data_IF_259394877209
#
_entry.id   IF_259394877209
#
_cell.length_a   1.000
_cell.length_b   1.000
_cell.length_c   1.000
_cell.angle_alpha   90.00
_cell.angle_beta   90.00
_cell.angle_gamma   90.00
#
_symmetry.space_group_name_H-M   'P 1'
#
loop_
_entity.id
_entity.type
_entity.pdbx_description
1 polymer ?
#
# COMPACT_ATOMS: atom_id res chain seq x y z
N UNK A 1 21.20 25.59 -1.39
CA UNK A 1 20.59 25.79 -2.62
C UNK A 1 19.45 26.06 -3.33
N UNK A 2 18.53 26.62 -4.19
CA UNK A 2 17.30 26.95 -4.77
C UNK A 2 16.73 25.35 -4.33
N UNK A 3 15.44 25.63 -3.86
CA UNK A 3 14.44 24.66 -3.64
C UNK A 3 14.16 24.03 -5.30
N UNK A 4 13.86 22.61 -6.13
CA UNK A 4 13.59 22.36 -7.03
C UNK A 4 12.30 22.22 -7.51
N UNK A 5 11.63 22.45 -8.56
CA UNK A 5 9.83 22.37 -8.67
C UNK A 5 10.10 21.07 -9.74
N UNK A 6 9.12 20.82 -10.06
CA UNK A 6 8.75 19.01 -11.22
C UNK A 6 9.45 19.62 -12.48
N UNK A 7 9.38 20.87 -12.58
CA UNK A 7 9.85 21.14 -14.66
C UNK A 7 11.40 20.49 -14.03
N UNK A 8 12.14 21.28 -13.05
CA UNK A 8 13.71 21.04 -13.04
C UNK A 8 13.78 19.79 -12.79
N UNK A 9 12.53 18.92 -12.62
CA UNK A 9 13.09 16.92 -12.82
C UNK A 9 12.97 16.61 -14.06
N UNK A 10 11.89 17.37 -14.89
CA UNK A 10 11.47 16.76 -16.02
C UNK A 10 12.72 17.41 -17.03
N UNK A 11 13.78 18.56 -16.83
CA UNK A 11 14.58 19.03 -17.32
C UNK A 11 15.71 18.07 -17.51
N UNK A 12 16.05 16.88 -16.33
CA UNK A 12 17.27 15.97 -16.07
C UNK A 12 17.04 14.78 -17.22
N UNK A 13 17.96 14.31 -17.40
CA UNK A 13 17.82 13.08 -18.02
C UNK A 13 17.54 11.89 -16.99
N UNK A 14 16.54 11.35 -16.09
CA UNK A 14 15.52 10.60 -15.82
C UNK A 14 15.33 9.19 -15.96
N UNK A 15 16.38 8.13 -16.44
CA UNK A 15 16.36 7.10 -16.28
C UNK A 15 15.30 6.10 -15.21
N UNK A 16 13.90 6.28 -15.60
CA UNK A 16 13.19 5.78 -14.55
C UNK A 16 13.07 4.28 -13.94
N UNK A 17 13.60 3.36 -15.45
CA UNK A 17 14.05 2.22 -14.68
C UNK A 17 15.29 1.93 -13.53
N UNK A 18 16.11 2.74 -13.52
CA UNK A 18 17.15 2.74 -12.27
C UNK A 18 16.39 3.56 -11.21
N UNK A 19 14.91 3.74 -10.47
CA UNK A 19 14.79 4.19 -9.97
C UNK A 19 14.79 3.16 -8.66
N UNK A 20 15.25 3.34 -7.45
CA UNK A 20 14.76 2.65 -6.14
C UNK A 20 14.73 3.64 -5.18
N UNK A 21 14.20 3.18 -4.25
CA UNK A 21 13.82 3.16 -2.92
C UNK A 21 14.12 3.13 -1.34
N UNK A 22 15.12 1.97 -1.58
CA UNK A 22 16.23 1.84 -0.67
C UNK A 22 17.53 1.70 -1.15
N UNK A 23 18.11 2.21 0.94
CA UNK A 23 19.83 2.52 0.59
C UNK A 23 20.26 1.59 0.19
N UNK A 24 19.97 0.01 0.39
CA UNK A 24 20.49 -1.13 -0.27
C UNK A 24 20.47 -1.50 -1.30
N UNK A 25 19.37 -0.39 -2.10
CA UNK A 25 19.51 -1.60 -3.64
C UNK A 25 20.25 0.19 -4.50
N UNK A 26 20.93 1.17 -3.85
CA UNK A 26 21.20 2.23 -4.59
C UNK A 26 22.69 1.73 -5.71
N UNK A 27 22.62 1.66 -6.33
CA UNK A 27 24.15 1.91 -7.07
C UNK A 27 25.04 2.97 -8.27
N UNK A 28 26.09 2.97 -8.96
CA UNK A 28 26.41 3.72 -9.32
C UNK A 28 25.57 4.81 -10.31
N UNK A 29 24.64 4.22 -11.22
CA UNK A 29 23.85 4.27 -12.14
C UNK A 29 22.08 4.81 -11.62
N UNK A 30 22.37 4.12 -10.35
CA UNK A 30 20.76 4.08 -9.64
C UNK A 30 20.14 5.73 -9.48
N UNK A 31 19.29 6.02 -9.21
CA UNK A 31 18.22 7.24 -8.67
C UNK A 31 17.75 6.37 -7.53
N UNK A 32 18.17 7.41 -6.43
CA UNK A 32 17.28 6.83 -5.35
C UNK A 32 16.41 8.29 -5.12
N UNK A 33 15.19 7.15 -4.81
CA UNK A 33 13.85 8.16 -4.25
C UNK A 33 13.67 8.42 -2.75
N UNK A 34 14.12 9.21 -2.11
CA UNK A 34 13.67 8.88 -0.66
C UNK A 34 13.76 10.21 0.45
N UNK A 35 12.41 10.01 1.48
CA UNK A 35 12.16 10.91 2.30
C UNK A 35 11.73 10.43 3.58
N UNK A 36 11.97 10.96 4.59
CA UNK A 36 11.66 10.56 5.86
C UNK A 36 10.85 11.65 6.90
N UNK A 37 10.27 11.54 7.71
CA UNK A 37 10.12 12.36 8.83
C UNK A 37 11.07 13.14 9.46
N UNK A 38 11.55 12.51 10.10
CA UNK A 38 12.98 12.92 10.99
C UNK A 38 13.94 12.86 10.29
N UNK A 39 14.26 14.33 10.00
CA UNK A 39 15.72 14.94 9.33
C UNK A 39 16.95 14.07 9.32
N UNK A 40 16.97 13.72 10.53
CA UNK A 40 18.47 13.22 11.21
C UNK A 40 18.82 11.97 10.74
N UNK A 41 17.48 11.07 10.50
CA UNK A 41 17.17 9.86 9.22
C UNK A 41 17.17 10.16 8.20
N UNK A 42 16.99 11.16 7.68
CA UNK A 42 16.93 11.42 6.27
C UNK A 42 18.33 11.99 6.09
N UNK A 43 18.91 12.13 6.60
CA UNK A 43 20.47 13.11 6.30
C UNK A 43 21.28 11.86 6.34
N UNK A 44 21.18 10.90 7.08
CA UNK A 44 21.97 9.33 7.72
C UNK A 44 21.82 8.52 6.27
N UNK A 45 20.64 8.58 5.99
CA UNK A 45 20.34 7.78 4.65
C UNK A 45 20.83 8.42 3.55
N UNK A 46 20.84 9.61 3.02
CA UNK A 46 21.40 10.41 1.79
C UNK A 46 22.59 10.01 2.20
N UNK A 47 23.72 10.17 3.49
CA UNK A 47 25.16 9.91 3.65
C UNK A 47 25.71 8.86 2.86
N UNK A 48 24.62 7.22 3.79
CA UNK A 48 25.18 6.24 2.91
C UNK A 48 24.71 5.71 2.05
N UNK A 49 23.96 6.60 1.24
CA UNK A 49 23.41 5.98 -0.08
C UNK A 49 24.60 7.14 -0.91
N UNK A 50 24.97 8.21 -0.57
CA UNK A 50 26.19 8.89 -1.67
C UNK A 50 27.05 8.01 -1.77
N UNK A 51 27.70 7.36 -0.82
CA UNK A 51 29.32 6.13 -0.49
C UNK A 51 29.22 5.69 -1.90
N UNK A 52 27.98 5.00 -2.04
CA UNK A 52 27.69 3.88 -2.94
C UNK A 52 27.58 4.89 -4.82
N UNK A 53 27.98 6.32 -4.41
CA UNK A 53 28.16 7.01 -5.88
C UNK A 53 26.29 7.24 -6.88
N UNK A 54 25.51 7.34 -6.04
CA UNK A 54 24.21 6.97 -7.41
C UNK A 54 24.31 8.23 -8.13
N UNK A 55 23.36 8.19 -9.63
CA UNK A 55 23.59 8.94 -10.69
C UNK A 55 22.73 10.62 -9.92
N UNK A 56 21.96 10.42 -8.92
CA UNK A 56 20.66 11.40 -8.28
C UNK A 56 20.26 10.70 -6.77
N UNK A 57 20.01 11.45 -6.08
CA UNK A 57 18.94 11.41 -5.19
C UNK A 57 17.97 12.29 -4.63
N UNK A 58 16.78 11.64 -4.89
CA UNK A 58 15.45 12.55 -5.14
C UNK A 58 15.42 13.27 -3.81
N UNK A 59 14.81 13.86 -3.07
CA UNK A 59 14.30 14.41 -1.42
C UNK A 59 13.49 15.54 -1.29
N UNK A 60 13.14 15.89 -0.05
CA UNK A 60 12.45 16.79 0.45
C UNK A 60 13.42 17.68 0.57
N UNK A 61 13.02 18.83 0.88
CA UNK A 61 13.91 19.95 1.86
C UNK A 61 14.54 19.80 2.70
N UNK A 62 13.19 19.19 3.80
CA UNK A 62 13.57 18.76 5.29
C UNK A 62 15.69 18.32 5.38
N UNK A 63 16.21 18.02 4.72
CA UNK A 63 17.27 17.49 4.47
C UNK A 63 18.75 18.35 4.27
N UNK A 64 19.45 18.59 5.08
CA UNK A 64 20.51 19.53 5.14
C UNK A 64 21.77 19.35 4.48
N UNK A 65 22.02 18.10 3.59
CA UNK A 65 23.18 17.87 2.71
C UNK A 65 23.01 18.32 1.55
N UNK A 66 23.84 19.32 1.72
CA UNK A 66 24.53 19.88 -0.02
C UNK A 66 25.66 18.70 -0.44
N UNK A 67 24.72 18.69 -2.18
CA UNK A 67 25.99 17.77 -2.38
C UNK A 67 25.16 17.75 -3.91
N UNK A 68 26.20 18.23 -4.84
CA UNK A 68 25.10 18.32 -6.23
C UNK A 68 24.43 17.07 -6.66
N UNK A 69 24.44 15.94 -6.35
CA UNK A 69 23.95 14.93 -6.60
C UNK A 69 22.24 14.75 -6.25
N UNK A 70 22.10 15.46 -4.70
CA UNK A 70 20.75 15.60 -4.37
C UNK A 70 20.21 16.79 -4.69
N UNK A 71 18.90 16.28 -5.16
CA UNK A 71 18.22 17.17 -5.58
C UNK A 71 16.42 17.25 -4.68
N UNK A 72 16.92 18.60 -4.24
CA UNK A 72 15.65 18.56 -3.05
C UNK A 72 14.36 19.25 -3.89
N UNK A 73 13.71 19.08 -3.54
CA UNK A 73 12.29 19.50 -3.34
C UNK A 73 11.46 19.80 -2.63
N UNK A 74 10.46 20.88 -2.70
CA UNK A 74 9.47 21.92 -1.99
C UNK A 74 8.33 20.37 -1.75
N UNK A 75 7.71 20.30 -2.63
CA UNK A 75 6.54 19.38 -2.85
C UNK A 75 7.06 17.93 -3.29
N UNK A 76 8.08 17.15 -2.36
CA UNK A 76 8.15 15.80 -3.13
C UNK A 76 7.37 14.96 -3.05
N UNK A 77 6.14 15.13 -2.60
CA UNK A 77 5.49 14.08 -2.48
C UNK A 77 4.41 13.79 -4.62
N UNK A 78 4.60 15.51 -4.73
CA UNK A 78 4.24 15.45 -6.17
C UNK A 78 5.19 15.35 -6.85
N UNK A 79 6.70 15.37 -6.67
CA UNK A 79 7.41 14.74 -7.70
C UNK A 79 7.41 13.00 -7.55
N UNK A 80 7.37 12.39 -6.63
CA UNK A 80 7.23 11.17 -6.38
C UNK A 80 6.43 10.25 -7.15
N UNK A 81 5.31 11.08 -7.20
CA UNK A 81 3.88 10.88 -8.09
C UNK A 81 3.87 10.33 -9.25
N UNK A 82 4.52 11.83 -9.43
CA UNK A 82 5.23 12.08 -11.35
C UNK A 82 5.90 10.52 -11.57
N UNK A 83 7.08 10.66 -10.69
CA UNK A 83 8.07 9.14 -11.16
C UNK A 83 7.30 7.83 -10.93
N UNK A 84 6.13 7.79 -10.00
CA UNK A 84 5.07 6.69 -10.09
C UNK A 84 4.60 6.45 -11.43
N UNK A 85 3.88 7.39 -12.00
CA UNK A 85 3.51 7.08 -13.12
C UNK A 85 4.36 7.56 -14.20
N UNK A 86 5.68 7.70 -14.41
CA UNK A 86 6.52 7.51 -15.73
C UNK A 86 6.86 6.14 -15.32
N UNK A 87 7.06 5.16 -14.42
CA UNK A 87 7.35 4.25 -13.88
C UNK A 87 5.86 3.06 -14.33
N UNK A 88 4.69 3.80 -14.08
CA UNK A 88 3.34 2.89 -14.45
C UNK A 88 2.81 4.27 -14.66
N UNK A 89 2.05 4.12 -16.47
CA UNK A 89 0.64 5.35 -16.11
C UNK A 89 -0.56 4.96 -15.98
N UNK A 90 -0.80 3.67 -15.82
CA UNK A 90 -2.09 3.43 -15.52
C UNK A 90 -2.20 2.89 -14.04
N UNK A 91 -1.06 3.03 -13.07
CA UNK A 91 -1.47 2.67 -11.83
C UNK A 91 -2.94 3.22 -11.17
N UNK A 92 -2.99 4.64 -11.34
CA UNK A 92 -4.03 5.38 -10.76
C UNK A 92 -5.10 4.96 -11.12
N UNK A 93 -5.58 4.26 -12.74
CA UNK A 93 -6.63 3.81 -12.91
C UNK A 93 -7.17 2.54 -12.78
N UNK A 94 -6.29 1.73 -12.05
CA UNK A 94 -6.45 0.11 -11.60
C UNK A 94 -7.68 0.32 -10.50
N UNK A 95 -8.30 -0.48 -10.64
CA UNK A 95 -9.44 -1.11 -8.97
C UNK A 95 -8.77 -1.24 -8.24
N UNK A 96 -8.59 -1.09 -6.93
CA UNK A 96 -7.60 -1.34 -5.95
C UNK A 96 -8.70 -2.16 -4.79
N UNK A 97 -8.06 -3.30 -4.42
CA UNK A 97 -8.93 -4.12 -3.26
C UNK A 97 -8.26 -4.35 -2.02
N UNK A 98 -8.68 -3.34 -0.87
CA UNK A 98 -7.63 -3.73 0.35
C UNK A 98 -8.32 -4.42 1.36
N UNK A 99 -7.24 -5.64 1.97
CA UNK A 99 -8.00 -6.44 3.14
C UNK A 99 -7.31 -6.46 4.01
N UNK A 100 -7.91 -6.07 5.10
CA UNK A 100 -7.40 -5.70 6.33
C UNK A 100 -8.07 -7.03 7.60
N UNK A 101 -7.32 -6.84 8.56
CA UNK A 101 -7.73 -7.48 9.68
C UNK A 101 -6.80 -8.70 10.30
N UNK A 102 -7.32 -8.91 11.84
CA UNK A 102 -5.73 -9.67 11.97
C UNK A 102 -5.73 -11.06 11.67
N UNK A 103 -6.75 -11.88 11.28
CA UNK A 103 -6.49 -13.40 10.16
C UNK A 103 -7.27 -12.78 9.14
N UNK A 104 -6.76 -13.90 8.21
CA UNK A 104 -7.61 -14.43 6.92
C UNK A 104 -7.22 -13.56 6.02
N UNK A 105 -6.68 -12.32 6.06
CA UNK A 105 -6.14 -11.26 5.34
C UNK A 105 -5.26 -12.24 3.81
N UNK A 106 -4.81 -12.72 3.95
CA UNK A 106 -4.00 -13.35 2.95
C UNK A 106 -4.94 -14.15 2.07
N UNK A 107 -5.74 -14.77 3.04
CA UNK A 107 -6.74 -15.63 2.31
C UNK A 107 -7.62 -15.19 1.74
N UNK A 108 -8.32 -13.65 1.95
CA UNK A 108 -9.31 -13.73 1.39
C UNK A 108 -8.86 -12.65 0.08
N UNK A 109 -7.82 -11.87 0.29
CA UNK A 109 -7.41 -11.18 -1.09
C UNK A 109 -6.35 -12.46 -1.78
N UNK A 110 -6.04 -13.63 -1.60
CA UNK A 110 -5.82 -14.78 -2.57
C UNK A 110 -6.48 -15.38 -3.17
N UNK A 111 -8.00 -15.35 -2.75
CA UNK A 111 -9.07 -16.18 -3.24
C UNK A 111 -10.19 -14.95 -4.47
N UNK A 112 -9.94 -13.68 -3.53
CA UNK A 112 -10.46 -12.94 -4.70
C UNK A 112 -9.58 -12.30 -5.71
N UNK A 113 -7.93 -12.42 -5.79
CA UNK A 113 -7.17 -12.68 -6.84
C UNK A 113 -7.69 -14.18 -7.56
N UNK A 114 -8.08 -15.43 -7.25
CA UNK A 114 -8.51 -16.23 -7.71
C UNK A 114 -9.62 -16.18 -8.66
N UNK A 115 -10.81 -15.16 -7.72
CA UNK A 115 -12.19 -15.10 -8.59
C UNK A 115 -11.83 -13.85 -9.76
N UNK A 116 -11.65 -13.03 -9.13
CA UNK A 116 -10.84 -11.69 -10.35
C UNK A 116 -10.20 -13.02 -11.82
N UNK A 117 -9.30 -13.40 -11.95
CA UNK A 117 -8.68 -14.35 -12.55
C UNK A 117 -7.57 -13.48 -13.10
N UNK A 118 -6.80 -13.47 -14.25
CA UNK A 118 -5.52 -12.84 -14.72
C UNK A 118 -5.50 -11.78 -14.81
N UNK A 119 -6.63 -10.86 -14.95
CA UNK A 119 -6.59 -9.20 -15.12
C UNK A 119 -6.57 -8.92 -13.41
N UNK A 120 -5.90 -9.58 -12.83
CA UNK A 120 -6.19 -9.26 -11.42
C UNK A 120 -4.27 -9.39 -10.16
N UNK A 121 -3.52 -8.39 -10.54
CA UNK A 121 -2.55 -8.67 -9.40
C UNK A 121 -2.30 -8.41 -7.74
N UNK A 122 -2.47 -10.24 -7.68
CA UNK A 122 -2.23 -10.64 -5.66
C UNK A 122 -0.96 -9.65 -5.47
N UNK A 123 -1.10 -8.88 -4.24
CA UNK A 123 0.11 -8.28 -3.60
C UNK A 123 -0.30 -8.93 -1.84
N UNK A 124 0.24 -9.65 -1.91
CA UNK A 124 -0.15 -10.44 -0.01
C UNK A 124 1.54 -11.27 0.15
N UNK A 125 1.46 -12.02 1.70
CA UNK A 125 2.50 -12.47 2.15
C UNK A 125 2.86 -14.04 1.28
N UNK A 126 2.34 -14.52 0.78
CA UNK A 126 2.23 -15.75 0.15
C UNK A 126 2.69 -15.59 -1.17
N UNK A 127 3.02 -14.54 -2.01
CA UNK A 127 3.57 -13.84 -3.44
C UNK A 127 4.76 -14.16 -3.19
N UNK A 128 5.05 -15.33 -4.04
CA UNK A 128 6.41 -15.94 -4.62
C UNK A 128 6.86 -15.12 -5.32
N UNK A 129 6.22 -14.04 -6.42
CA UNK A 129 6.69 -12.82 -7.38
C UNK A 129 7.91 -11.96 -6.55
N UNK A 130 6.98 -11.53 -5.26
CA UNK A 130 7.94 -10.77 -4.18
C UNK A 130 9.73 -10.64 -4.48
N UNK A 131 9.89 -12.11 -3.83
CA UNK A 131 11.41 -12.61 -4.04
C UNK A 131 11.97 -12.01 -5.53
N UNK A 132 11.38 -11.24 -6.72
CA UNK A 132 12.05 -11.43 -8.02
C UNK A 132 12.05 -9.73 -7.45
N UNK A 133 11.55 -8.87 -7.13
CA UNK A 133 12.16 -7.43 -7.08
C UNK A 133 12.88 -6.52 -5.71
N UNK A 134 12.68 -7.46 -4.42
CA UNK A 134 13.60 -7.25 -3.27
C UNK A 134 14.64 -7.84 -2.90
N UNK A 135 15.71 -7.24 -3.58
CA UNK A 135 16.91 -8.00 -3.38
C UNK A 135 17.15 -8.07 -2.68
N UNK A 136 17.00 -6.52 -1.74
CA UNK A 136 18.26 -6.49 -0.24
C UNK A 136 17.17 -5.72 0.84
N UNK A 137 15.95 -5.72 0.62
CA UNK A 137 14.48 -4.99 1.10
C UNK A 137 14.36 -6.33 2.03
N UNK A 138 13.87 -6.46 3.05
CA UNK A 138 12.88 -7.44 3.77
C UNK A 138 11.53 -7.86 3.20
N UNK A 139 11.13 -8.46 2.98
CA UNK A 139 9.87 -8.92 2.56
C UNK A 139 8.43 -8.55 3.25
N UNK A 140 8.12 -7.58 2.86
CA UNK A 140 7.01 -7.16 3.64
C UNK A 140 5.69 -7.64 3.49
N UNK A 141 4.80 -7.85 4.59
CA UNK A 141 3.31 -8.22 3.92
C UNK A 141 2.85 -7.21 2.95
N UNK A 142 2.80 -6.12 3.05
CA UNK A 142 2.63 -4.88 2.86
C UNK A 142 3.34 -4.17 2.28
N UNK A 143 4.39 -4.26 0.51
CA UNK A 143 4.97 -3.28 0.39
C UNK A 143 4.81 -1.89 0.28
N UNK A 144 6.04 -1.22 0.12
CA UNK A 144 5.67 0.56 -0.18
C UNK A 144 5.04 0.67 -1.27
N UNK A 145 4.40 1.76 -1.85
CA UNK A 145 3.68 2.18 -3.07
C UNK A 145 4.39 1.70 -4.05
N UNK A 146 5.45 2.60 -3.65
CA UNK A 146 6.38 2.66 -4.90
C UNK A 146 6.94 0.68 -5.54
N UNK A 147 6.89 0.22 -4.74
CA UNK A 147 7.36 -1.42 -4.95
C UNK A 147 6.25 -1.96 -5.79
N UNK A 148 5.09 -1.75 -5.17
CA UNK A 148 3.75 -1.80 -5.97
C UNK A 148 3.46 -1.59 -6.88
N UNK A 149 3.75 -0.24 -7.38
CA UNK A 149 3.75 0.40 -8.37
C UNK A 149 4.97 -0.38 -9.64
N UNK A 150 5.98 -0.79 -9.24
CA UNK A 150 6.95 -1.49 -9.99
C UNK A 150 6.63 -2.76 -10.31
N UNK A 151 6.24 -3.46 -9.55
CA UNK A 151 5.23 -4.87 -9.69
C UNK A 151 3.76 -4.92 -10.67
N UNK A 152 3.33 -3.42 -10.63
CA UNK A 152 1.88 -3.53 -11.32
C UNK A 152 2.99 -3.12 -13.22
N UNK A 153 4.03 -2.61 -13.55
CA UNK A 153 4.64 -1.83 -14.36
C UNK A 153 5.37 -3.44 -15.45
N UNK A 154 5.31 -4.13 -14.70
CA UNK A 154 5.90 -5.39 -15.42
C UNK A 154 4.84 -6.68 -15.90
N UNK A 155 3.83 -6.25 -15.21
CA UNK A 155 2.65 -6.99 -16.18
C UNK A 155 2.12 -6.40 -17.56
N UNK A 156 2.78 -5.66 -18.21
CA UNK A 156 2.59 -4.92 -19.63
C UNK A 156 1.48 -4.56 -19.60
N UNK A 157 0.55 -3.93 -18.90
CA UNK A 157 -0.40 -3.28 -18.76
C UNK A 157 -2.11 -4.50 -18.96
N UNK A 158 -2.17 -5.83 -18.83
CA UNK A 158 -2.40 -6.71 -18.66
C UNK A 158 -3.40 -6.78 -17.63
N UNK A 159 -3.01 -6.19 -16.18
CA UNK A 159 -4.18 -5.85 -15.30
C UNK A 159 -5.13 -4.80 -15.04
N UNK A 160 -6.24 -5.02 -14.99
CA UNK A 160 -7.00 -3.66 -14.37
C UNK A 160 -7.20 -3.99 -12.78
N UNK A 161 -6.88 -4.75 -12.14
CA UNK A 161 -7.27 -4.62 -10.79
C UNK A 161 -6.08 -5.21 -10.00
N UNK A 162 -5.75 -4.96 -8.60
CA UNK A 162 -4.96 -5.19 -7.26
C UNK A 162 -5.77 -5.75 -6.58
N UNK A 163 -5.61 -7.15 -5.95
CA UNK A 163 -6.13 -7.27 -4.85
C UNK A 163 -5.00 -7.51 -3.49
N UNK A 164 -5.14 -6.46 -2.72
CA UNK A 164 -3.72 -6.09 -1.65
C UNK A 164 -4.28 -6.44 -0.30
N UNK A 165 -3.01 -7.41 0.39
CA UNK A 165 -2.98 -7.39 1.63
C UNK A 165 -2.54 -6.02 2.85
N UNK A 166 -3.73 -5.87 3.04
CA UNK A 166 -3.03 -4.43 4.25
C UNK A 166 -2.72 -4.84 5.19
N UNK A 167 -1.66 -4.36 5.82
CA UNK A 167 -1.47 -5.21 7.64
C UNK A 167 -1.47 -3.58 8.14
N UNK A 168 -1.55 -3.42 9.51
CA UNK A 168 -1.67 -2.46 10.55
C UNK A 168 -0.55 -1.22 10.46
N UNK A 169 0.66 -2.24 10.20
CA UNK A 169 2.39 -1.46 9.81
C UNK A 169 1.95 -0.93 8.85
N UNK A 170 1.16 -0.80 8.11
CA UNK A 170 1.25 -0.49 6.52
C UNK A 170 0.45 0.84 6.35
N UNK A 171 -0.60 0.39 7.47
CA UNK A 171 -1.55 1.68 7.47
C UNK A 171 -1.06 2.71 8.51
N UNK A 172 -0.51 2.21 9.23
CA UNK A 172 0.38 3.32 10.34
C UNK A 172 1.69 4.23 9.89
N UNK A 173 2.08 3.29 9.10
CA UNK A 173 3.47 3.85 8.63
C UNK A 173 3.06 4.47 7.21
N UNK A 174 2.09 4.70 6.99
CA UNK A 174 1.74 5.51 5.65
C UNK A 174 2.40 4.53 4.11
N UNK A 175 2.64 3.52 4.19
CA UNK A 175 3.29 2.84 3.07
C UNK A 175 2.44 2.67 1.67
N UNK A 176 1.18 3.06 1.50
CA UNK A 176 0.41 3.03 0.47
C UNK A 176 0.13 4.46 -0.04
N UNK A 177 0.87 5.43 0.72
CA UNK A 177 0.70 7.28 0.67
C UNK A 177 -0.89 7.71 0.32
N UNK A 178 -1.13 8.01 -0.98
CA UNK A 178 -2.51 8.21 -1.21
C UNK A 178 -3.06 7.28 -2.23
N UNK A 179 -2.95 6.12 -2.21
CA UNK A 179 -3.97 4.66 -2.90
C UNK A 179 -5.13 5.05 -2.43
N UNK A 180 -6.05 4.85 -3.29
CA UNK A 180 -7.12 4.99 -3.25
C UNK A 180 -7.81 3.31 -3.53
N UNK A 181 -8.74 2.74 -2.25
CA UNK A 181 -9.55 1.64 -2.74
C UNK A 181 -10.83 1.74 -3.11
N UNK A 182 -11.40 0.85 -3.76
CA UNK A 182 -13.00 0.87 -4.24
C UNK A 182 -13.15 -0.15 -3.51
N UNK A 183 -12.93 -1.01 -3.03
CA UNK A 183 -13.46 -1.90 -1.54
C UNK A 183 -12.74 -2.28 -1.15
N UNK A 184 -12.73 -1.59 0.37
CA UNK A 184 -12.06 -2.67 1.18
C UNK A 184 -12.36 -3.61 2.68
N UNK A 185 -12.05 -4.59 2.89
CA UNK A 185 -12.58 -5.49 3.70
C UNK A 185 -11.57 -5.61 5.04
N UNK A 186 -12.76 -5.96 5.92
CA UNK A 186 -12.34 -6.49 7.27
C UNK A 186 -12.69 -7.31 7.61
N UNK A 187 -11.87 -8.77 7.56
CA UNK A 187 -11.97 -9.73 8.07
C UNK A 187 -12.26 -10.16 9.98
N UNK A 188 -11.55 -9.70 10.96
CA UNK A 188 -11.42 -9.62 12.07
C UNK A 188 -10.68 -8.72 13.13
N UNK A 189 -10.92 -8.88 14.22
CA UNK A 189 -10.03 -8.72 14.72
C UNK A 189 -10.05 -9.27 16.43
N UNK A 190 -8.58 -9.48 16.48
CA UNK A 190 -8.08 -10.35 17.45
C UNK A 190 -6.86 -9.26 18.18
N UNK A 191 -6.63 -10.25 19.53
CA UNK A 191 -5.40 -9.80 20.17
C UNK A 191 -3.96 -10.05 19.38
N UNK A 192 -2.95 -8.97 18.53
CA UNK A 192 -2.08 -9.29 18.43
C UNK A 192 -1.31 -7.69 17.61
N UNK A 193 0.03 -8.10 17.81
CA UNK A 193 1.10 -6.73 17.41
C UNK A 193 0.37 -5.78 18.46
N UNK A 194 0.83 -5.76 19.77
CA UNK A 194 0.22 -4.96 20.67
C UNK A 194 1.47 -4.30 21.56
N UNK A 195 2.55 -5.10 21.14
CA UNK A 195 3.80 -4.79 21.33
C UNK A 195 4.47 -3.18 20.75
N UNK A 196 3.96 -3.44 19.39
CA UNK A 196 3.92 -1.93 18.36
C UNK A 196 2.14 -1.15 18.98
N UNK A 197 1.15 -1.43 19.01
CA UNK A 197 0.27 -0.28 18.97
C UNK A 197 -0.10 -0.08 20.70
N UNK A 198 0.59 -0.86 21.14
CA UNK A 198 0.27 -0.97 22.73
C UNK A 198 -1.44 -0.78 23.36
N UNK A 199 -2.32 -1.05 22.48
CA UNK A 199 -3.38 -1.31 22.93
C UNK A 199 -4.70 -1.91 21.75
N UNK A 200 -5.27 -2.88 22.02
CA UNK A 200 -6.17 -3.18 21.21
C UNK A 200 -7.30 -2.52 20.35
N UNK A 201 -7.73 -1.02 21.10
CA UNK A 201 -8.14 -0.04 20.55
C UNK A 201 -7.60 0.70 19.15
N UNK A 202 -6.29 1.05 19.85
CA UNK A 202 -4.83 2.04 18.64
C UNK A 202 -5.03 1.05 17.51
N UNK A 203 -4.89 -0.48 17.54
CA UNK A 203 -4.97 -1.55 16.41
C UNK A 203 -5.88 -1.26 15.73
N UNK A 204 -6.94 -1.65 16.66
CA UNK A 204 -8.64 -1.12 15.75
C UNK A 204 -8.38 0.40 14.79
N UNK A 205 -8.01 1.46 15.85
CA UNK A 205 -8.40 2.67 14.84
C UNK A 205 -7.58 2.68 13.56
N UNK A 206 -6.18 1.89 13.73
CA UNK A 206 -5.23 1.98 12.66
C UNK A 206 -5.75 1.33 11.48
N UNK A 207 -6.32 0.02 12.04
CA UNK A 207 -7.10 -0.54 10.73
C UNK A 207 -8.47 0.23 9.82
N UNK A 208 -8.84 1.19 11.18
CA UNK A 208 -10.22 1.97 10.12
C UNK A 208 -9.60 2.99 9.40
N UNK A 209 -8.11 3.74 9.77
CA UNK A 209 -8.05 4.24 8.30
C UNK A 209 -8.43 3.71 6.84
N UNK A 210 -8.31 2.57 6.54
CA UNK A 210 -8.64 1.91 5.87
C UNK A 210 -9.98 2.22 5.02
N UNK A 211 -10.12 2.82 6.29
CA UNK A 211 -12.55 2.77 5.96
C UNK A 211 -12.57 4.06 5.78
N UNK A 212 -12.19 5.56 5.78
CA UNK A 212 -12.33 6.47 6.20
C UNK A 212 -12.14 7.26 4.07
N UNK A 213 -13.07 8.07 4.26
CA UNK A 213 -13.31 9.04 2.68
C UNK A 213 -12.02 9.55 2.05
N UNK A 214 -11.79 9.36 0.85
CA UNK A 214 -10.85 9.41 0.21
C UNK A 214 -9.73 8.39 0.59
N UNK A 215 -9.84 6.83 1.13
CA UNK A 215 -8.86 5.89 1.18
C UNK A 215 -10.10 4.86 0.32
N UNK A 216 -10.97 5.01 0.73
CA UNK A 216 -11.60 3.70 -0.12
C UNK A 216 -13.17 3.97 -0.25
N UNK A 217 -13.55 3.98 -1.34
CA UNK A 217 -14.73 4.25 -1.69
C UNK A 217 -16.10 3.53 -0.87
N UNK A 218 -16.03 1.98 0.09
CA UNK A 218 -16.83 1.04 0.37
C UNK A 218 -16.31 -0.04 1.03
N UNK A 219 -16.61 -0.27 1.80
CA UNK A 219 -16.30 -1.65 2.90
C UNK A 219 -16.92 -2.59 2.84
N UNK A 220 -16.28 -3.97 3.15
CA UNK A 220 -17.49 -5.06 3.63
C UNK A 220 -16.89 -5.79 4.69
N UNK A 221 -17.66 -5.89 5.52
CA UNK A 221 -17.16 -6.83 6.67
C UNK A 221 -18.07 -7.98 7.57
N UNK A 222 -17.31 -8.73 7.87
CA UNK A 222 -17.77 -10.12 8.76
C UNK A 222 -18.53 -9.39 9.86
N UNK A 223 -19.17 -9.51 10.15
CA UNK A 223 -20.15 -8.80 11.68
C UNK A 223 -19.64 -9.90 12.99
N UNK A 224 -19.18 -8.67 13.52
CA UNK A 224 -18.75 -9.29 14.77
C UNK A 224 -18.78 -8.80 16.37
N UNK A 225 -18.92 -8.47 17.48
CA UNK A 225 -18.61 -7.88 18.47
C UNK A 225 -17.87 -6.45 18.31
N UNK A 226 -16.49 -6.74 17.82
CA UNK A 226 -15.80 -5.39 17.50
C UNK A 226 -15.94 -5.35 16.30
N UNK A 227 -16.87 -5.00 15.32
CA UNK A 227 -17.03 -4.67 14.05
C UNK A 227 -18.11 -3.41 14.37
N UNK A 228 -18.96 -2.95 15.19
CA UNK A 228 -19.68 -1.80 15.82
C UNK A 228 -18.66 -0.49 16.32
N UNK A 229 -17.44 -0.88 16.39
CA UNK A 229 -16.73 0.47 17.36
C UNK A 229 -15.68 0.61 15.15
N UNK A 230 -15.84 0.10 14.85
CA UNK A 230 -15.03 -0.19 13.14
C UNK A 230 -15.72 0.89 12.64
N UNK A 231 -17.34 0.58 12.58
CA UNK A 231 -18.35 1.07 12.30
C UNK A 231 -18.54 2.77 12.66
N UNK A 232 -18.34 2.53 13.93
CA UNK A 232 -18.00 3.97 14.28
C UNK A 232 -17.44 4.99 13.71
N UNK A 233 -15.68 4.64 13.15
CA UNK A 233 -14.86 5.14 13.28
C UNK A 233 -14.79 5.08 11.55
N UNK A 234 -15.55 4.17 11.00
CA UNK A 234 -15.58 5.13 9.57
C UNK A 234 -16.94 5.82 9.30
N UNK A 235 -16.38 6.25 7.77
CA UNK A 235 -17.06 7.52 7.44
C UNK A 235 -17.75 7.22 6.09
N UNK A 236 -17.66 5.94 5.30
CA UNK A 236 -17.90 5.48 4.06
C UNK A 236 -19.28 4.47 4.05
N UNK A 237 -19.68 3.94 2.86
CA UNK A 237 -20.42 3.23 2.72
C UNK A 237 -20.38 1.71 2.92
N UNK A 238 -21.05 0.85 4.04
CA UNK A 238 -20.61 0.24 4.46
C UNK A 238 -21.50 -1.24 4.00
N UNK A 239 -21.04 -2.49 4.04
CA UNK A 239 -21.89 -3.98 3.56
C UNK A 239 -21.86 -4.65 4.24
N UNK A 240 -22.59 -5.94 5.30
CA UNK A 240 -22.34 -6.69 6.40
C UNK A 240 -22.60 -7.88 5.82
N UNK A 241 -21.39 -9.04 6.42
CA UNK A 241 -21.14 -10.19 5.96
C UNK A 241 -22.14 -11.39 7.05
N UNK A 242 -23.19 -11.76 7.48
CA UNK A 242 -23.01 -12.39 8.77
C UNK A 242 -24.24 -13.06 8.58
N UNK A 243 -24.64 -13.78 10.01
CA UNK A 243 -25.79 -14.72 10.02
C UNK A 243 -27.23 -13.95 10.58
N UNK A 244 -27.52 -12.71 10.85
CA UNK A 244 -28.44 -11.86 11.03
C UNK A 244 -29.63 -11.50 9.90
N UNK A 245 -30.65 -11.67 10.29
CA UNK A 245 -31.63 -11.37 8.96
C UNK A 245 -31.33 -10.08 8.21
N UNK A 246 -30.86 -8.56 8.63
CA UNK A 246 -30.56 -7.96 8.22
C UNK A 246 -29.20 -7.63 7.49
N UNK A 247 -28.25 -8.66 7.65
CA UNK A 247 -26.85 -8.77 6.90
C UNK A 247 -27.03 -8.64 5.41
N UNK A 248 -26.63 -7.65 4.68
CA UNK A 248 -26.41 -7.59 3.61
C UNK A 248 -26.13 -9.07 2.38
N UNK A 249 -25.19 -9.72 3.03
CA UNK A 249 -24.82 -11.22 2.60
C UNK A 249 -25.31 -11.86 3.94
N UNK A 250 -25.91 -12.78 4.01
CA UNK A 250 -26.81 -13.62 5.03
C UNK A 250 -26.37 -15.56 4.77
N UNK A 251 -25.15 -15.35 5.79
CA UNK A 251 -25.42 -17.22 5.70
C UNK A 251 -26.30 -18.22 6.32
N UNK A 252 -26.93 -19.15 5.36
CA UNK A 252 -27.69 -19.62 6.02
C UNK A 252 -27.70 -21.35 6.27
N UNK A 253 -26.86 -21.70 5.63
CA UNK A 253 -26.72 -23.54 5.81
C UNK A 253 -25.36 -23.63 5.67
N UNK A 254 -24.45 -24.72 5.93
CA UNK A 254 -23.13 -24.94 5.07
C UNK A 254 -23.84 -26.80 5.92
N UNK A 255 -23.59 -27.39 4.74
CA UNK A 255 -24.26 -29.09 5.16
C UNK A 255 -23.33 -29.46 3.33
N UNK A 256 -22.87 -30.38 3.93
CA UNK A 256 -22.82 -31.57 2.35
C UNK A 256 -21.94 -30.98 1.19
N UNK A 257 -20.76 -29.83 1.65
CA UNK A 257 -19.65 -29.00 1.05
C UNK A 257 -20.35 -28.22 0.28
N UNK A 258 -21.54 -28.15 0.71
CA UNK A 258 -22.90 -26.94 0.22
C UNK A 258 -22.57 -25.60 1.08
N UNK A 259 -22.54 -24.16 1.04
CA UNK A 259 -22.31 -23.57 1.45
C UNK A 259 -24.01 -22.60 0.86
N UNK A 260 -24.96 -22.26 1.49
CA UNK A 260 -25.92 -21.47 1.38
C UNK A 260 -26.34 -19.66 2.35
N UNK A 261 -26.17 -18.84 0.73
CA UNK A 261 -26.02 -17.66 1.67
C UNK A 261 -26.88 -16.68 0.71
N UNK A 262 -28.07 -15.66 0.94
CA UNK A 262 -28.58 -14.57 0.43
C UNK A 262 -27.59 -13.35 0.64
N UNK A 263 -27.84 -12.66 -0.93
CA UNK A 263 -27.42 -11.60 -1.09
C UNK A 263 -28.69 -10.61 -1.51
N UNK A 264 -28.77 -9.54 -0.10
CA UNK A 264 -29.85 -8.54 -0.56
C UNK A 264 -30.05 -8.09 -1.63
N UNK A 265 -31.20 -7.93 -2.62
CA UNK A 265 -31.22 -7.30 -4.15
C UNK A 265 -30.88 -8.30 -5.10
N UNK A 266 -30.72 -10.05 -4.57
CA UNK A 266 -30.67 -10.88 -5.28
C UNK A 266 -31.76 -11.90 -5.24
#
# INVERSE_FOLDING_TARGET
MKSLNLNDLKSKDINYSKIVNHTLDVTDDSILCINHNEKEKLDEYIMLSLKQNPKFIITSNSSEIENEKVLKFEHYDLVFNHILQEISPNFNDLDYFGITGTNGKTTTAFYLNQLIGEENLFVGTIDEKKKYFFTNEKILTTPKLFNIVKMISLQKNKIKSVSLEVSSHALDQNRLGNLEFLISGFTNLSQDHLDYHGSLKNYLNTKAKLFQKGVSEKFVYIESEDTNDLLKASDIASYSIGTKKNSNVRFIKFSDNTLKFVIDGY
#
